data_IF_030966048663
#
_entry.id   IF_030966048663
#
_cell.length_a   1.000
_cell.length_b   1.000
_cell.length_c   1.000
_cell.angle_alpha   90.00
_cell.angle_beta   90.00
_cell.angle_gamma   90.00
#
_symmetry.space_group_name_H-M   'P 1'
#
loop_
_entity.id
_entity.type
_entity.pdbx_description
1 polymer ?
#
# COMPACT_ATOMS: atom_id res chain seq x y z
N UNK A 1 -17.82 -40.30 35.27
CA UNK A 1 -17.92 -39.33 34.72
C UNK A 1 -16.23 -39.16 34.36
N UNK A 2 -15.46 -39.47 33.72
CA UNK A 2 -14.07 -39.29 33.46
C UNK A 2 -14.14 -38.21 32.66
N UNK A 3 -12.81 -37.44 32.79
CA UNK A 3 -12.20 -36.41 32.32
C UNK A 3 -11.67 -36.74 31.18
N UNK A 4 -12.17 -36.10 30.07
CA UNK A 4 -11.30 -36.10 28.74
C UNK A 4 -9.78 -36.03 28.75
N UNK A 5 -9.11 -36.76 28.79
CA UNK A 5 -7.63 -36.74 28.84
C UNK A 5 -7.21 -36.48 26.99
N UNK A 6 -7.62 -35.46 26.16
CA UNK A 6 -7.03 -35.25 25.12
C UNK A 6 -6.39 -33.71 24.84
N UNK A 7 -5.71 -33.64 25.56
CA UNK A 7 -4.44 -32.38 25.13
C UNK A 7 -3.70 -32.73 23.75
N UNK A 8 -4.22 -33.03 22.51
CA UNK A 8 -3.59 -32.95 21.44
C UNK A 8 -2.78 -31.69 20.81
N UNK A 9 -1.63 -31.52 21.95
CA UNK A 9 -0.89 -30.39 21.05
C UNK A 9 -0.26 -30.16 20.50
N UNK A 10 -0.90 -30.26 18.75
CA UNK A 10 -0.17 -30.45 17.71
C UNK A 10 1.15 -29.10 18.03
N UNK A 11 2.44 -29.53 17.50
CA UNK A 11 3.10 -29.04 17.70
C UNK A 11 3.10 -28.06 15.91
N UNK A 12 2.62 -27.71 15.76
CA UNK A 12 2.33 -27.18 14.43
C UNK A 12 3.48 -26.48 13.65
N UNK A 13 4.68 -27.27 13.41
CA UNK A 13 5.78 -27.06 12.67
C UNK A 13 5.70 -25.77 12.09
N UNK A 14 6.61 -24.65 12.20
CA UNK A 14 6.17 -23.54 11.52
C UNK A 14 7.04 -23.41 10.36
N UNK A 15 6.35 -22.69 9.58
CA UNK A 15 6.45 -22.58 8.01
C UNK A 15 7.95 -21.32 8.16
N UNK A 16 9.04 -21.53 7.60
CA UNK A 16 9.89 -20.65 7.05
C UNK A 16 9.73 -19.58 6.27
N UNK A 17 10.31 -18.66 6.39
CA UNK A 17 10.25 -17.48 5.48
C UNK A 17 10.54 -17.62 3.80
N UNK A 18 11.40 -18.47 3.24
CA UNK A 18 11.58 -18.32 2.44
C UNK A 18 9.99 -19.78 1.82
N UNK A 19 9.75 -20.43 2.91
CA UNK A 19 8.57 -21.19 2.40
C UNK A 19 7.25 -20.40 2.47
N UNK A 20 7.09 -19.46 3.14
CA UNK A 20 6.13 -18.75 3.21
C UNK A 20 5.94 -17.79 1.64
N UNK A 21 6.93 -17.03 1.26
CA UNK A 21 7.47 -16.38 0.01
C UNK A 21 6.73 -17.13 -1.13
N UNK A 22 7.48 -18.71 -1.25
CA UNK A 22 6.99 -19.24 -1.97
C UNK A 22 5.64 -19.42 -1.76
N UNK A 23 4.60 -20.12 -1.22
CA UNK A 23 2.87 -20.24 -1.02
C UNK A 23 2.42 -19.18 -1.26
N UNK A 24 3.27 -17.58 -0.88
CA UNK A 24 1.91 -16.60 -1.33
C UNK A 24 2.06 -15.71 -2.90
N UNK A 25 3.08 -16.64 -3.37
CA UNK A 25 3.42 -16.12 -4.78
C UNK A 25 4.13 -15.05 -4.88
N UNK A 26 5.19 -14.57 -3.96
CA UNK A 26 6.12 -13.35 -3.83
C UNK A 26 7.23 -13.76 -4.87
N UNK A 27 8.02 -12.79 -4.91
CA UNK A 27 9.22 -13.24 -5.89
C UNK A 27 10.09 -12.55 -4.59
N UNK A 28 10.28 -12.02 -3.78
CA UNK A 28 11.16 -11.03 -3.05
C UNK A 28 10.35 -11.31 -1.09
N UNK A 29 11.60 -12.05 -0.31
CA UNK A 29 10.95 -11.78 1.00
C UNK A 29 10.71 -10.78 1.60
N UNK A 30 11.88 -9.34 0.98
CA UNK A 30 11.21 -8.18 1.50
C UNK A 30 9.93 -7.54 1.79
N UNK A 31 8.81 -8.42 0.85
CA UNK A 31 7.47 -7.87 0.75
C UNK A 31 7.09 -8.42 1.91
N UNK A 32 7.33 -9.61 2.81
CA UNK A 32 6.52 -10.07 3.60
C UNK A 32 7.34 -9.19 4.69
N UNK A 33 8.39 -9.22 4.96
CA UNK A 33 9.15 -8.20 6.08
C UNK A 33 8.19 -6.75 5.99
N UNK A 34 8.51 -6.43 4.68
CA UNK A 34 7.18 -4.96 5.10
C UNK A 34 6.06 -4.92 5.55
N UNK A 35 5.47 -5.68 5.26
CA UNK A 35 3.98 -6.34 6.21
C UNK A 35 4.19 -6.23 7.55
N UNK A 36 5.23 -7.43 7.90
CA UNK A 36 5.15 -6.80 8.85
C UNK A 36 5.65 -5.52 9.95
N UNK A 37 6.24 -4.84 9.28
CA UNK A 37 7.22 -3.69 9.38
C UNK A 37 5.80 -2.77 9.60
N UNK A 38 4.82 -2.52 9.15
CA UNK A 38 3.33 -1.75 8.94
C UNK A 38 2.89 -2.24 10.14
N UNK A 39 2.68 -3.54 10.89
CA UNK A 39 2.46 -3.71 12.32
C UNK A 39 1.19 -4.15 12.61
N UNK A 40 0.50 -4.04 11.60
CA UNK A 40 -1.51 -4.33 11.17
C UNK A 40 -1.77 -6.31 10.85
N UNK A 41 -0.52 -6.86 10.89
CA UNK A 41 -0.51 -8.67 11.09
C UNK A 41 0.71 -8.54 12.23
N UNK A 42 0.04 -9.71 13.15
CA UNK A 42 1.14 -10.34 14.12
C UNK A 42 1.13 -11.74 13.59
N UNK A 43 2.12 -11.89 13.86
CA UNK A 43 2.59 -13.39 14.03
C UNK A 43 2.28 -13.92 15.21
N UNK A 44 2.63 -15.45 15.46
CA UNK A 44 2.65 -15.85 16.45
C UNK A 44 3.90 -16.00 17.38
N UNK A 45 4.77 -15.96 16.64
CA UNK A 45 6.16 -15.64 16.74
C UNK A 45 6.94 -14.52 16.03
N UNK A 46 6.82 -13.36 16.06
CA UNK A 46 8.07 -11.91 15.87
C UNK A 46 9.16 -12.05 16.38
N UNK A 47 10.02 -12.46 15.96
CA UNK A 47 11.25 -12.40 16.84
C UNK A 47 11.71 -11.14 15.98
N UNK A 48 10.85 -10.08 16.82
CA UNK A 48 11.33 -8.59 16.64
C UNK A 48 12.43 -8.25 18.34
N UNK A 49 13.75 -7.59 18.00
CA UNK A 49 14.28 -7.02 19.06
C UNK A 49 13.25 -6.11 19.29
N UNK A 50 13.13 -5.58 20.62
CA UNK A 50 12.21 -4.55 21.46
C UNK A 50 12.37 -3.22 20.90
N UNK A 51 13.94 -2.97 20.19
CA UNK A 51 14.56 -1.61 19.99
C UNK A 51 14.26 -1.33 18.21
N UNK A 52 13.27 -1.97 18.11
CA UNK A 52 12.14 -1.73 16.70
C UNK A 52 13.62 -2.24 15.78
N UNK A 53 14.64 -2.68 15.79
CA UNK A 53 16.06 -3.06 14.89
C UNK A 53 15.41 -4.22 14.26
N UNK A 54 15.45 -4.03 12.73
CA UNK A 54 15.30 -5.51 12.04
C UNK A 54 15.79 -6.33 12.55
N UNK A 55 15.59 -8.01 12.40
CA UNK A 55 16.34 -8.98 12.22
C UNK A 55 17.41 -8.65 11.49
N UNK A 56 18.74 -9.17 11.52
CA UNK A 56 20.10 -8.94 10.71
C UNK A 56 19.55 -9.66 9.59
N UNK A 57 19.95 -9.92 8.46
CA UNK A 57 20.14 -10.57 6.69
C UNK A 57 20.35 -11.90 7.41
N UNK A 58 20.88 -12.48 8.36
CA UNK A 58 21.73 -13.37 9.03
C UNK A 58 20.29 -14.15 9.78
N UNK A 59 19.36 -13.74 10.35
CA UNK A 59 18.24 -13.87 11.79
C UNK A 59 16.81 -13.77 10.37
N UNK A 60 17.17 -13.69 9.66
CA UNK A 60 15.64 -14.01 8.83
C UNK A 60 14.97 -15.43 8.70
N UNK A 61 16.02 -16.51 8.89
CA UNK A 61 15.71 -17.58 8.81
C UNK A 61 14.77 -18.30 10.29
N UNK A 62 14.95 -17.18 11.15
CA UNK A 62 14.19 -17.44 12.37
C UNK A 62 12.86 -17.08 12.46
N UNK A 63 12.37 -16.33 11.62
CA UNK A 63 11.17 -16.00 11.08
C UNK A 63 10.41 -17.39 10.72
N UNK A 64 8.97 -17.82 11.72
CA UNK A 64 8.31 -18.71 11.18
C UNK A 64 6.62 -18.24 11.26
N UNK A 65 6.17 -19.34 10.42
CA UNK A 65 4.71 -18.73 10.34
C UNK A 65 4.14 -20.24 10.67
N UNK A 66 3.03 -19.69 11.29
CA UNK A 66 1.78 -20.59 11.48
C UNK A 66 0.79 -20.39 9.67
N UNK A 67 -0.02 -21.90 9.89
CA UNK A 67 -1.00 -21.34 8.87
C UNK A 67 -2.09 -20.18 8.55
N UNK A 68 -2.35 -20.45 10.20
CA UNK A 68 -3.37 -18.53 9.85
C UNK A 68 -2.62 -17.88 10.24
N UNK A 69 -0.81 -17.86 10.22
CA UNK A 69 -0.08 -16.38 9.69
C UNK A 69 -0.25 -16.38 8.02
N UNK A 70 0.00 -17.03 7.47
CA UNK A 70 -0.20 -17.40 5.84
C UNK A 70 -1.35 -16.82 5.28
N UNK A 71 -2.45 -17.54 5.60
CA UNK A 71 -3.90 -17.08 5.22
C UNK A 71 -3.88 -15.57 5.30
N UNK A 72 -3.75 -15.10 7.24
CA UNK A 72 -3.61 -13.45 6.74
C UNK A 72 -3.10 -12.60 6.03
N UNK A 73 -1.88 -12.82 5.42
CA UNK A 73 -0.77 -12.46 4.81
C UNK A 73 -1.47 -12.69 2.95
N UNK A 74 -1.92 -14.33 2.89
CA UNK A 74 -2.49 -13.81 1.60
C UNK A 74 -3.93 -12.88 1.46
N UNK A 75 -4.60 -12.86 2.67
CA UNK A 75 -5.61 -11.67 2.57
C UNK A 75 -4.81 -10.34 2.42
N UNK A 76 -4.26 -9.97 3.12
CA UNK A 76 -3.54 -8.43 3.66
C UNK A 76 -2.70 -8.58 1.94
N UNK A 77 -1.65 -9.48 1.63
CA UNK A 77 -0.77 -9.47 -0.28
C UNK A 77 -2.36 -9.30 -1.10
N UNK A 78 -3.22 -10.21 -1.47
CA UNK A 78 -3.43 -10.54 -2.56
C UNK A 78 -5.14 -9.66 -2.94
N UNK A 79 -5.97 -9.23 -1.34
CA UNK A 79 -6.76 -8.66 -1.15
C UNK A 79 -6.82 -7.24 -1.16
N UNK A 80 -5.55 -6.63 -0.34
CA UNK A 80 -5.90 -5.29 -0.33
C UNK A 80 -4.45 -4.82 -0.99
N UNK A 81 -3.49 -5.44 -0.73
CA UNK A 81 -2.35 -4.71 -1.55
C UNK A 81 -2.16 -4.83 -3.28
N UNK A 82 -2.68 -5.89 -3.65
CA UNK A 82 -3.01 -6.25 -5.00
C UNK A 82 -4.72 -5.33 -5.30
N UNK A 83 -4.87 -4.83 -5.06
CA UNK A 83 -6.65 -3.97 -4.73
C UNK A 83 -7.58 -4.79 -5.52
N UNK A 84 -7.54 -6.22 -4.95
CA UNK A 84 -8.45 -7.20 -5.77
C UNK A 84 -9.78 -7.38 -5.66
N UNK A 85 -10.53 -6.39 -5.12
CA UNK A 85 -12.29 -6.22 -5.20
C UNK A 85 -11.99 -4.53 -5.90
N UNK A 86 -11.49 -4.02 -5.53
CA UNK A 86 -11.17 -2.70 -6.13
C UNK A 86 -11.26 -2.75 -8.06
N UNK A 87 -10.08 -3.85 -8.17
CA UNK A 87 -9.65 -4.47 -9.74
C UNK A 87 -11.27 -4.59 -10.32
N UNK A 88 -12.23 -5.87 -9.72
CA UNK A 88 -13.09 -6.21 -10.23
C UNK A 88 -14.07 -4.64 -10.52
N UNK A 89 -14.35 -4.41 -9.56
CA UNK A 89 -15.32 -3.48 -9.14
C UNK A 89 -15.58 -2.41 -10.40
N UNK A 90 -14.18 -2.05 -10.27
CA UNK A 90 -13.90 -0.47 -11.74
C UNK A 90 -13.32 -0.76 -13.09
N UNK A 91 -13.72 -2.07 -13.58
CA UNK A 91 -12.99 -2.48 -14.36
C UNK A 91 -13.71 -2.49 -15.49
N UNK A 92 -14.55 -1.08 -15.62
CA UNK A 92 -15.10 -0.65 -16.65
C UNK A 92 -14.28 0.82 -16.73
N UNK A 93 -13.97 1.53 -15.83
CA UNK A 93 -12.86 2.86 -16.15
C UNK A 93 -11.42 2.85 -15.19
N UNK A 94 -10.86 1.56 -15.14
CA UNK A 94 -9.72 0.96 -14.54
C UNK A 94 -9.30 0.25 -15.51
N UNK A 95 -8.42 0.52 -16.62
CA UNK A 95 -8.09 -0.50 -17.78
C UNK A 95 -6.39 -0.34 -17.26
N UNK A 96 -5.69 -1.60 -16.32
CA UNK A 96 -4.15 -1.68 -16.06
C UNK A 96 -3.31 -1.77 -17.24
N UNK A 97 -1.97 -1.78 -16.78
CA UNK A 97 -0.97 -1.86 -17.61
C UNK A 97 0.06 -3.15 -17.52
N UNK A 98 -0.36 -3.39 -16.32
CA UNK A 98 0.63 -4.70 -15.39
C UNK A 98 1.01 -5.76 -16.17
N UNK A 99 0.47 -6.32 -17.30
CA UNK A 99 0.21 -7.15 -18.39
C UNK A 99 1.13 -6.69 -19.66
N UNK A 100 1.13 -5.67 -19.90
CA UNK A 100 2.01 -4.97 -20.97
C UNK A 100 3.73 -5.07 -21.00
N UNK A 101 4.50 -4.94 -21.62
CA UNK A 101 5.95 -5.02 -21.03
C UNK A 101 6.19 -3.12 -21.02
N UNK A 102 6.82 -3.47 -19.75
CA UNK A 102 6.95 -1.95 -19.32
C UNK A 102 5.86 -1.43 -18.22
N UNK A 103 4.70 -2.21 -18.45
CA UNK A 103 3.24 -1.59 -17.86
C UNK A 103 3.31 -1.51 -16.51
N UNK A 104 3.07 -0.32 -16.19
CA UNK A 104 2.73 -0.17 -14.03
C UNK A 104 1.20 -0.19 -13.71
N UNK A 105 1.32 -0.97 -12.71
CA UNK A 105 0.42 -0.79 -12.05
C UNK A 105 -0.40 0.34 -10.86
N UNK A 106 -1.09 -0.32 -9.73
CA UNK A 106 -1.20 0.30 -8.84
C UNK A 106 0.33 0.19 -7.87
N UNK A 107 0.94 0.92 -7.74
CA UNK A 107 1.89 1.02 -6.94
C UNK A 107 2.27 2.50 -5.52
N UNK A 108 1.39 2.20 -4.56
CA UNK A 108 0.70 2.91 -3.20
C UNK A 108 0.13 1.76 -2.50
N UNK A 109 0.25 2.31 -1.33
CA UNK A 109 -0.62 1.27 0.16
C UNK A 109 -1.73 0.90 0.45
N UNK A 110 -2.48 0.13 0.79
CA UNK A 110 -3.65 0.32 0.39
C UNK A 110 -4.80 0.97 1.63
N UNK A 111 -4.00 1.98 2.13
CA UNK A 111 -4.88 2.56 2.86
C UNK A 111 -5.29 3.71 2.04
N UNK A 112 -5.16 4.02 0.59
CA UNK A 112 -5.63 5.47 -0.40
C UNK A 112 -6.73 4.15 -1.05
N UNK A 113 -6.97 3.06 -0.69
CA UNK A 113 -8.00 2.94 -1.29
C UNK A 113 -9.19 3.73 -1.90
N UNK A 114 -9.47 4.25 -0.73
CA UNK A 114 -11.06 4.67 -0.53
C UNK A 114 -11.06 6.02 -1.69
N UNK A 115 -9.78 6.43 -1.38
CA UNK A 115 -9.26 7.51 -2.32
C UNK A 115 -9.46 7.86 -4.13
N UNK A 116 -8.82 6.22 -4.32
CA UNK A 116 -8.95 5.51 -5.55
C UNK A 116 -10.17 5.65 -6.14
N UNK A 117 -10.85 4.68 -5.55
CA UNK A 117 -12.40 4.73 -5.51
C UNK A 117 -13.48 5.59 -6.06
N UNK A 118 -13.25 6.79 -4.85
CA UNK A 118 -14.04 7.95 -4.91
C UNK A 118 -13.87 8.73 -6.86
N UNK A 119 -11.98 8.56 -6.92
CA UNK A 119 -11.46 9.44 -7.98
C UNK A 119 -12.03 8.64 -9.58
N UNK A 120 -12.35 6.99 -9.40
CA UNK A 120 -12.97 6.38 -10.40
C UNK A 120 -14.56 6.30 -10.46
N UNK A 121 -15.36 6.60 -9.60
CA UNK A 121 -16.52 7.19 -9.33
C UNK A 121 -16.50 8.31 -10.04
N UNK A 122 -15.74 9.19 -9.84
CA UNK A 122 -15.42 10.74 -10.80
C UNK A 122 -15.27 10.41 -12.22
N UNK A 123 -14.31 9.55 -12.59
CA UNK A 123 -14.46 9.27 -14.34
C UNK A 123 -15.66 8.75 -14.67
N UNK A 124 -16.55 7.73 -13.99
CA UNK A 124 -18.24 7.19 -14.27
C UNK A 124 -18.72 8.34 -14.47
N UNK A 125 -19.04 9.23 -13.43
CA UNK A 125 -19.37 10.23 -13.31
C UNK A 125 -19.24 11.13 -15.00
N UNK A 126 -18.27 11.40 -15.87
CA UNK A 126 -17.60 11.92 -16.78
C UNK A 126 -17.99 10.85 -17.99
N UNK A 127 -17.82 9.75 -18.04
CA UNK A 127 -18.44 8.55 -18.96
C UNK A 127 -19.80 9.17 -18.98
N UNK A 128 -20.68 9.62 -17.99
CA UNK A 128 -22.22 9.96 -18.29
C UNK A 128 -22.47 11.04 -18.96
N UNK A 129 -21.25 12.23 -18.93
CA UNK A 129 -21.18 13.04 -19.55
C UNK A 129 -20.23 12.88 -21.20
N UNK A 130 -20.82 11.86 -21.90
CA UNK A 130 -19.56 11.74 -22.84
C UNK A 130 -17.97 11.51 -23.02
N UNK A 131 -17.60 12.23 -21.53
CA UNK A 131 -16.01 12.56 -21.54
C UNK A 131 -15.46 10.94 -21.37
N UNK A 132 -15.16 9.95 -22.16
CA UNK A 132 -14.15 8.90 -21.74
C UNK A 132 -12.68 8.70 -21.06
N UNK A 133 -12.35 8.77 -19.59
CA UNK A 133 -11.37 8.57 -19.32
C UNK A 133 -10.97 7.67 -18.49
N UNK A 134 -9.89 6.66 -18.19
CA UNK A 134 -9.64 5.11 -18.07
C UNK A 134 -8.46 5.83 -16.92
N UNK A 135 -8.59 5.40 -15.79
CA UNK A 135 -7.30 5.03 -14.92
C UNK A 135 -6.95 4.22 -15.27
N UNK A 136 -5.29 4.22 -15.57
CA UNK A 136 -3.97 3.39 -16.08
C UNK A 136 -3.45 2.86 -14.85
N UNK A 137 -2.82 3.39 -14.34
CA UNK A 137 -1.67 3.17 -13.38
C UNK A 137 -1.77 4.15 -12.08
N UNK A 138 -0.80 4.33 -10.86
CA UNK A 138 -0.73 5.07 -10.15
C UNK A 138 0.21 4.48 -9.38
N UNK A 139 1.09 5.58 -8.75
CA UNK A 139 2.21 4.98 -7.88
C UNK A 139 2.10 6.44 -6.76
N UNK A 140 2.68 6.07 -5.43
CA UNK A 140 3.52 6.88 -4.40
C UNK A 140 4.83 7.37 -5.20
N UNK A 141 4.55 9.13 -4.30
CA UNK A 141 5.42 10.05 -4.70
C UNK A 141 5.63 11.03 -3.85
N UNK A 142 6.84 11.37 -2.82
CA UNK A 142 6.88 12.11 -1.84
C UNK A 142 5.71 11.95 -0.64
N UNK A 143 5.25 11.11 -0.39
CA UNK A 143 4.18 10.83 0.65
C UNK A 143 2.60 11.10 -0.23
N UNK A 144 2.64 11.20 -0.99
CA UNK A 144 1.10 11.53 -2.38
C UNK A 144 1.01 10.66 -3.21
N UNK A 145 -0.09 10.26 -3.43
CA UNK A 145 -0.94 9.83 -4.91
C UNK A 145 -0.85 10.16 -5.93
N UNK A 146 0.01 10.02 -6.65
CA UNK A 146 -0.27 10.34 -8.16
C UNK A 146 -1.41 9.08 -8.95
N UNK A 147 -1.94 9.73 -10.14
CA UNK A 147 -2.55 8.68 -10.62
C UNK A 147 -2.70 9.43 -12.06
N UNK A 148 -2.61 8.21 -13.15
CA UNK A 148 -2.14 8.60 -14.60
C UNK A 148 -3.26 8.05 -15.20
N UNK A 149 -3.67 8.47 -16.12
CA UNK A 149 -5.12 8.41 -17.07
C UNK A 149 -4.73 8.62 -18.45
N UNK A 150 -6.28 8.07 -19.17
CA UNK A 150 -5.78 8.28 -20.18
C UNK A 150 -7.11 8.58 -21.25
N UNK A 151 -7.33 9.28 -22.46
CA UNK A 151 -8.82 9.49 -23.08
C UNK A 151 -8.60 8.48 -24.11
N UNK A 152 -9.88 8.32 -24.35
CA UNK A 152 -10.55 7.39 -25.33
C UNK A 152 -11.35 8.13 -26.47
N UNK A 153 -11.06 8.52 -27.76
CA UNK A 153 -9.64 7.48 -28.78
C UNK A 153 -8.96 8.22 -28.67
N UNK A 154 -8.26 9.43 -27.89
CA UNK A 154 -7.21 9.97 -28.40
C UNK A 154 -6.54 9.76 -26.89
N UNK A 155 -5.14 9.35 -27.51
CA UNK A 155 -4.83 8.88 -25.33
C UNK A 155 -3.67 10.15 -25.53
N UNK A 156 -3.24 10.93 -26.54
CA UNK A 156 -2.25 12.16 -26.40
C UNK A 156 -3.48 13.72 -26.34
N UNK A 157 -4.94 13.36 -26.38
CA UNK A 157 -5.74 14.21 -25.44
C UNK A 157 -5.07 14.89 -24.25
N UNK A 158 -4.43 15.95 -23.86
CA UNK A 158 -3.93 16.19 -22.36
C UNK A 158 -4.85 16.23 -21.48
N UNK A 159 -4.72 16.52 -20.49
CA UNK A 159 -5.53 16.88 -19.07
C UNK A 159 -6.60 17.50 -19.47
N UNK A 160 -7.96 17.30 -19.51
CA UNK A 160 -9.54 18.25 -19.16
C UNK A 160 -9.14 18.27 -18.34
N UNK A 161 -9.64 19.72 -17.65
CA UNK A 161 -10.01 20.66 -16.46
C UNK A 161 -10.87 19.79 -15.40
N UNK A 162 -11.30 19.12 -16.18
CA UNK A 162 -12.61 18.10 -15.33
C UNK A 162 -11.57 17.02 -14.47
N UNK A 163 -10.83 16.26 -15.31
CA UNK A 163 -10.17 14.65 -14.85
C UNK A 163 -8.69 15.69 -13.81
N UNK A 164 -8.40 16.54 -14.38
CA UNK A 164 -7.32 17.79 -13.88
C UNK A 164 -7.88 18.11 -12.30
N UNK A 165 -9.21 17.71 -12.02
CA UNK A 165 -9.87 18.60 -10.92
C UNK A 165 -9.70 17.37 -10.50
N UNK A 166 -10.28 16.17 -10.63
CA UNK A 166 -10.51 14.87 -9.76
C UNK A 166 -9.05 14.40 -9.29
N UNK A 167 -8.20 14.66 -10.17
CA UNK A 167 -6.69 14.30 -9.83
C UNK A 167 -6.30 14.99 -8.81
N UNK A 168 -6.68 16.22 -8.59
CA UNK A 168 -6.27 17.23 -7.69
C UNK A 168 -6.97 16.88 -6.70
N UNK A 169 -8.10 16.71 -6.13
CA UNK A 169 -8.78 16.13 -5.11
C UNK A 169 -8.27 14.72 -4.63
N UNK A 170 -7.75 13.94 -5.56
CA UNK A 170 -7.13 12.71 -5.26
C UNK A 170 -5.38 12.89 -4.41
N UNK A 171 -5.22 13.53 -4.97
CA UNK A 171 -3.72 14.26 -4.06
C UNK A 171 -3.63 14.61 -3.28
N UNK A 172 -4.64 16.10 -3.09
CA UNK A 172 -4.69 16.83 -1.78
C UNK A 172 -5.31 15.64 -0.42
N UNK A 173 -6.10 14.99 -0.72
CA UNK A 173 -6.64 13.96 0.44
C UNK A 173 -5.61 12.91 0.56
N UNK A 174 -4.87 12.47 -0.59
CA UNK A 174 -3.65 12.02 0.22
C UNK A 174 -3.04 12.06 0.86
N UNK A 175 -2.37 13.21 1.08
CA UNK A 175 -1.30 14.26 2.15
C UNK A 175 -2.24 14.06 3.90
N UNK A 176 -3.59 13.67 3.63
CA UNK A 176 -4.04 13.77 4.95
C UNK A 176 -4.13 12.40 5.29
N UNK A 177 -4.09 11.53 4.73
CA UNK A 177 -4.94 9.83 4.62
C UNK A 177 -3.58 9.02 4.78
N UNK A 178 -3.26 8.10 5.89
CA UNK A 178 -2.66 7.83 5.93
C UNK A 178 -2.13 6.53 4.31
N UNK A 179 -1.17 6.27 4.08
CA UNK A 179 -1.14 5.14 3.08
C UNK A 179 -1.18 3.51 3.45
N UNK A 180 -1.21 3.41 4.56
CA UNK A 180 -1.60 2.00 4.53
C UNK A 180 -2.49 1.60 5.63
N UNK A 181 -3.38 2.09 6.32
CA UNK A 181 -4.75 2.19 6.91
C UNK A 181 -5.74 2.67 6.65
N UNK A 182 -5.44 3.99 5.80
CA UNK A 182 -6.54 5.18 5.48
C UNK A 182 -6.68 6.12 6.27
N UNK A 183 -6.42 5.71 8.02
CA UNK A 183 -6.89 6.83 8.73
C UNK A 183 -5.95 8.74 8.83
N UNK A 184 -6.66 9.29 9.13
CA UNK A 184 -6.28 10.45 9.11
C UNK A 184 -4.80 10.43 9.39
N UNK A 185 -3.57 11.05 8.40
CA UNK A 185 -2.21 10.94 8.66
C UNK A 185 -1.85 12.45 8.25
N UNK A 186 -0.54 12.68 8.37
CA UNK A 186 0.52 13.65 7.83
C UNK A 186 1.09 13.35 7.68
N UNK A 187 2.60 13.77 6.25
CA UNK A 187 3.74 13.60 5.76
C UNK A 187 4.64 13.66 7.00
N UNK A 188 5.26 12.17 7.03
CA UNK A 188 6.27 11.52 7.67
C UNK A 188 7.79 11.70 6.99
N UNK A 189 8.49 12.38 8.07
CA UNK A 189 9.45 13.18 7.05
C UNK A 189 10.93 11.78 8.00
N UNK A 190 11.58 11.28 7.34
CA UNK A 190 12.22 10.33 8.15
C UNK A 190 13.59 10.57 7.57
N UNK A 191 14.81 9.93 7.43
CA UNK A 191 16.17 10.89 6.97
C UNK A 191 16.39 10.16 5.40
N UNK A 192 15.51 9.68 4.83
CA UNK A 192 15.70 9.37 3.59
C UNK A 192 14.43 8.87 2.77
N UNK A 193 13.56 9.14 3.06
CA UNK A 193 12.14 8.58 3.36
C UNK A 193 11.15 9.51 3.64
N UNK A 194 10.26 9.88 3.18
CA UNK A 194 8.79 10.31 3.67
C UNK A 194 7.90 10.00 2.60
N UNK A 195 6.92 9.77 3.72
CA UNK A 195 5.79 9.03 3.54
C UNK A 195 4.16 9.63 4.37
N UNK A 196 3.20 9.77 3.28
CA UNK A 196 2.02 10.13 4.58
C UNK A 196 1.44 9.05 5.67
N UNK A 197 1.81 8.85 6.77
CA UNK A 197 1.39 7.92 7.82
C UNK A 197 0.59 8.99 9.01
N UNK A 198 -0.84 8.05 9.15
CA UNK A 198 -0.97 8.08 10.91
C UNK A 198 0.25 7.85 12.27
N UNK A 199 -0.22 8.53 13.27
CA UNK A 199 0.73 8.15 14.78
C UNK A 199 1.06 6.46 14.59
N UNK A 200 0.24 5.23 14.47
CA UNK A 200 0.27 4.52 14.51
C UNK A 200 1.49 3.78 13.76
N UNK A 201 1.45 4.41 12.81
CA UNK A 201 2.27 3.91 11.55
C UNK A 201 3.83 4.76 11.44
N UNK A 202 3.96 5.88 11.79
CA UNK A 202 4.89 6.95 11.85
C UNK A 202 6.56 5.90 12.30
N UNK A 203 6.63 5.00 12.62
CA UNK A 203 7.88 4.29 12.49
C UNK A 203 8.25 3.81 11.29
N UNK A 204 7.53 3.28 10.20
CA UNK A 204 7.90 3.77 8.72
C UNK A 204 8.70 4.18 7.92
N UNK A 205 9.02 5.73 8.77
CA UNK A 205 9.99 6.44 8.40
C UNK A 205 11.11 6.48 8.91
N UNK A 206 11.04 5.44 10.03
CA UNK A 206 12.33 5.87 11.39
C UNK A 206 13.77 5.72 10.67
N UNK A 207 15.08 6.45 11.04
CA UNK A 207 14.77 7.21 12.18
C UNK A 207 14.08 8.76 11.39
N UNK A 208 12.71 8.73 12.71
CA UNK A 208 11.85 10.48 11.87
C UNK A 208 13.03 11.84 12.40
N UNK A 209 12.75 12.70 11.45
CA UNK A 209 13.56 14.22 11.55
C UNK A 209 12.61 14.70 11.67
N UNK A 210 12.61 15.35 13.45
CA UNK A 210 11.91 15.36 14.05
C UNK A 210 11.93 17.14 14.09
N UNK A 211 13.03 17.79 13.23
CA UNK A 211 13.04 19.41 12.83
C UNK A 211 12.21 19.17 11.75
N UNK A 212 11.54 18.42 10.65
CA UNK A 212 10.98 18.77 9.29
C UNK A 212 9.29 18.14 9.45
N UNK A 213 9.45 16.99 10.40
CA UNK A 213 8.21 16.40 10.60
C UNK A 213 7.12 16.91 11.03
N UNK A 214 6.13 17.09 10.12
CA UNK A 214 4.86 18.02 10.29
C UNK A 214 5.32 19.38 10.03
N UNK A 215 6.03 19.84 9.89
CA UNK A 215 6.52 21.05 8.95
C UNK A 215 5.76 21.24 7.61
N UNK A 216 6.43 20.77 6.70
CA UNK A 216 6.34 20.00 4.97
C UNK A 216 5.11 19.45 5.07
N UNK A 217 3.79 19.84 4.58
CA UNK A 217 2.37 20.11 4.50
C UNK A 217 2.45 18.79 2.77
N UNK A 218 3.26 18.83 1.93
CA UNK A 218 3.52 18.64 0.71
C UNK A 218 4.96 18.82 0.14
N UNK A 219 5.59 17.98 0.07
CA UNK A 219 7.41 17.88 -0.29
C UNK A 219 7.53 18.42 -1.86
N UNK A 220 6.34 17.75 -2.54
CA UNK A 220 6.49 17.87 -4.04
C UNK A 220 6.06 19.83 -4.61
N UNK A 221 5.65 20.19 -3.75
CA UNK A 221 4.98 21.50 -3.73
C UNK A 221 6.05 22.54 -3.04
N UNK A 222 6.92 21.71 -1.85
CA UNK A 222 7.78 22.73 -1.48
C UNK A 222 9.01 22.66 -2.42
N UNK A 223 9.48 21.87 -3.07
CA UNK A 223 10.84 21.48 -3.92
C UNK A 223 10.07 22.73 -4.94
N UNK A 224 8.99 22.14 -5.35
CA UNK A 224 8.78 24.13 -6.66
C UNK A 224 9.13 24.98 -6.17
N UNK A 225 8.86 25.16 -4.98
CA UNK A 225 8.47 26.73 -4.72
C UNK A 225 10.08 27.24 -4.09
N UNK A 226 11.47 26.41 -4.33
CA UNK A 226 12.77 26.93 -3.99
C UNK A 226 13.19 26.73 -5.53
N UNK A 227 12.60 26.15 -6.51
CA UNK A 227 13.27 26.63 -8.16
C UNK A 227 12.88 28.13 -8.51
#
# INVERSE_FOLDING_TARGET
>A
MPESKFGYRRSHKLIPLSSATAILGLKWQTSIVHILEVGDLTCRRPVFPRDHSWPKPDELHQIGFSWEDILAMHHEIHVRRRFFYFRAEYADVFLPEDDLPGGRGLEFSPGWEGILREFCDGLRELHRQGKRYYLRWGKEKFGAMRLFHTRNPDPESGDDEAVGRLRGIAYRRSLQTCQECGEPGRLRMGISVCLTLCERHKHLVYPLNEEQDGVILDLDAHYRAMD
#
